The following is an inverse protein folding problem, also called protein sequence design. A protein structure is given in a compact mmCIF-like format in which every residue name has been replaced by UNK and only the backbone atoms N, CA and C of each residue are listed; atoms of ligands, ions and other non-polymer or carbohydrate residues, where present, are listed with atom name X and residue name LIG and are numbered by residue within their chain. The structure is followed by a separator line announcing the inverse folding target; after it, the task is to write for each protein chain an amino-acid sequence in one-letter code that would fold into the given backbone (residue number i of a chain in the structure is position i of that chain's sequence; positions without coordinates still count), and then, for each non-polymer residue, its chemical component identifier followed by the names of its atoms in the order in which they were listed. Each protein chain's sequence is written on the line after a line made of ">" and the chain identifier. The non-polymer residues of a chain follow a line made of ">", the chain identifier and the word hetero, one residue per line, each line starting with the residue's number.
data_IF_595559583098
#
_entry.id   IF_595559583098
#
_cell.length_a   1.000
_cell.length_b   1.000
_cell.length_c   1.000
_cell.angle_alpha   90.00
_cell.angle_beta   90.00
_cell.angle_gamma   90.00
#
_symmetry.space_group_name_H-M   'P 1'
#
loop_
_entity.id
_entity.type
_entity.pdbx_description
1 polymer ?
#
# COMPACT_ATOMS: atom_id res chain seq x y z
N UNK A 1 16.73 28.77 -11.80
CA UNK A 1 16.02 27.67 -11.44
C UNK A 1 14.46 28.37 -10.53
N UNK A 2 13.86 27.89 -11.27
CA UNK A 2 11.85 28.58 -10.58
C UNK A 2 11.73 27.91 -9.49
N UNK A 3 11.40 28.23 -8.04
CA UNK A 3 11.09 27.53 -7.17
C UNK A 3 9.92 27.07 -7.40
N UNK A 4 9.64 25.60 -7.08
CA UNK A 4 7.93 25.31 -6.88
C UNK A 4 7.38 25.59 -5.67
N UNK A 5 6.55 26.77 -5.89
CA UNK A 5 6.38 27.11 -4.56
C UNK A 5 5.11 26.27 -4.42
N UNK A 6 4.58 25.87 -2.90
CA UNK A 6 3.76 25.09 -2.67
C UNK A 6 2.34 25.49 -3.09
N UNK A 7 1.58 24.52 -3.83
CA UNK A 7 0.36 25.28 -4.10
C UNK A 7 -0.52 24.91 -3.16
N UNK A 8 -1.17 26.51 -3.83
CA UNK A 8 -2.58 26.93 -2.35
C UNK A 8 -3.63 25.57 -1.76
N UNK A 9 -3.70 25.55 -0.75
CA UNK A 9 -4.69 24.48 -0.80
C UNK A 9 -5.59 24.35 -1.16
N UNK A 10 -6.30 25.36 -1.73
CA UNK A 10 -7.58 25.47 -2.58
C UNK A 10 -7.66 24.95 -4.17
N UNK A 11 -6.34 24.75 -4.38
CA UNK A 11 -5.71 23.93 -6.03
C UNK A 11 -5.18 23.01 -5.49
N UNK A 12 -5.29 21.96 -4.39
CA UNK A 12 -4.64 20.62 -4.26
C UNK A 12 -5.84 19.37 -4.75
N UNK A 13 -5.60 18.71 -5.51
CA UNK A 13 -6.80 17.58 -5.67
C UNK A 13 -7.10 16.53 -4.56
N UNK A 14 -8.40 16.66 -3.98
CA UNK A 14 -8.14 15.82 -3.05
C UNK A 14 -8.29 14.70 -3.07
N UNK A 15 -9.12 14.16 -4.30
CA UNK A 15 -9.20 12.78 -4.94
C UNK A 15 -7.45 12.00 -4.68
N UNK A 16 -6.50 12.69 -4.91
CA UNK A 16 -4.87 12.35 -4.88
C UNK A 16 -4.68 11.85 -3.34
N UNK A 17 -5.01 13.20 -2.94
CA UNK A 17 -4.96 12.82 -1.12
C UNK A 17 -5.68 11.84 -0.68
N UNK A 18 -6.68 11.27 -0.65
CA UNK A 18 -7.55 10.46 -0.28
C UNK A 18 -6.83 9.03 -0.87
N UNK A 19 -6.62 9.10 -2.35
CA UNK A 19 -5.58 7.77 -2.73
C UNK A 19 -4.80 7.71 -2.37
N UNK A 20 -3.57 8.57 -2.09
CA UNK A 20 -2.29 8.35 -0.94
C UNK A 20 -2.84 7.84 0.46
N UNK A 21 -3.46 8.17 0.80
CA UNK A 21 -3.99 7.73 2.45
C UNK A 21 -4.70 6.32 2.09
N UNK A 22 -5.69 5.92 1.38
CA UNK A 22 -6.05 4.94 1.19
C UNK A 22 -4.76 4.04 0.56
N UNK A 23 -3.96 4.19 -0.17
CA UNK A 23 -2.60 3.29 -0.33
C UNK A 23 -1.56 2.66 0.69
N UNK A 24 -1.67 4.33 1.49
CA UNK A 24 -0.88 3.69 2.97
C UNK A 24 -1.42 2.38 3.89
N UNK A 25 -2.86 2.39 3.95
CA UNK A 25 -3.57 0.60 4.46
C UNK A 25 -3.34 -0.19 3.70
N UNK A 26 -3.02 -0.10 2.72
CA UNK A 26 -2.15 -1.43 1.67
C UNK A 26 -0.90 -1.85 2.44
N UNK A 27 -0.12 -0.87 2.33
CA UNK A 27 1.27 -1.13 3.15
C UNK A 27 1.33 -1.63 4.70
N UNK A 28 0.32 -0.95 5.12
CA UNK A 28 0.10 -1.52 6.26
C UNK A 28 -0.51 -2.94 6.86
N UNK A 29 -1.20 -3.14 5.77
CA UNK A 29 -1.80 -4.23 5.73
C UNK A 29 -0.72 -5.46 5.66
N UNK A 30 0.51 -4.90 4.48
CA UNK A 30 1.29 -6.06 3.99
C UNK A 30 2.68 -6.62 5.22
N UNK A 31 2.70 -5.02 6.12
CA UNK A 31 3.53 -5.14 7.26
C UNK A 31 2.83 -5.93 8.13
N UNK A 32 1.46 -5.87 8.74
CA UNK A 32 0.97 -6.65 9.68
C UNK A 32 1.56 -8.10 9.85
N UNK A 33 1.59 -8.54 8.19
CA UNK A 33 1.66 -10.61 7.82
C UNK A 33 2.64 -10.61 8.26
N UNK A 34 3.88 -9.30 7.87
CA UNK A 34 5.22 -9.44 8.22
C UNK A 34 5.77 -9.69 9.15
N UNK A 35 5.17 -8.80 10.79
CA UNK A 35 5.42 -8.76 11.88
C UNK A 35 4.88 -9.79 12.67
N UNK A 36 3.57 -10.29 12.00
CA UNK A 36 3.04 -11.69 13.05
C UNK A 36 4.08 -13.02 12.51
N UNK A 37 5.14 -13.10 11.95
CA UNK A 37 5.70 -14.00 11.66
C UNK A 37 6.57 -14.01 12.40
N UNK A 38 7.75 -15.20 12.66
CA UNK A 38 9.11 -14.75 13.44
C UNK A 38 9.95 -15.20 12.11
N UNK A 39 10.14 -14.65 11.01
CA UNK A 39 11.15 -14.51 10.13
C UNK A 39 10.78 -14.51 8.39
N UNK A 40 11.02 -13.63 7.56
CA UNK A 40 10.79 -14.00 6.21
C UNK A 40 10.43 -15.54 5.62
N UNK A 41 11.11 -16.35 6.40
CA UNK A 41 10.96 -17.55 5.89
C UNK A 41 9.78 -18.42 6.10
N UNK A 42 9.13 -17.69 7.41
CA UNK A 42 7.66 -18.29 8.05
C UNK A 42 6.73 -17.25 7.18
N UNK A 43 7.06 -16.45 6.65
CA UNK A 43 6.01 -15.38 5.58
C UNK A 43 5.09 -16.39 4.81
N UNK A 44 5.67 -17.23 3.90
CA UNK A 44 5.55 -18.29 3.00
C UNK A 44 4.55 -19.03 3.47
N UNK A 45 4.82 -19.96 4.36
CA UNK A 45 4.12 -20.47 5.53
C UNK A 45 2.55 -19.76 5.92
N UNK A 46 3.18 -19.04 6.41
CA UNK A 46 1.95 -18.36 7.12
C UNK A 46 0.49 -17.87 6.25
N UNK A 47 1.21 -17.37 5.08
CA UNK A 47 0.10 -16.81 3.73
C UNK A 47 -0.45 -18.31 3.32
N UNK A 48 0.17 -19.72 3.29
CA UNK A 48 -0.27 -20.79 2.82
C UNK A 48 -1.40 -21.38 4.41
N UNK A 49 -1.07 -21.01 5.28
CA UNK A 49 -1.75 -21.64 6.34
C UNK A 49 -3.25 -20.48 6.76
N UNK A 50 -2.47 -19.61 6.92
CA UNK A 50 -4.36 -18.14 6.22
C UNK A 50 -5.26 -18.86 4.64
N UNK A 51 -4.69 -19.98 4.54
CA UNK A 51 -5.89 -20.34 3.69
C UNK A 51 -6.73 -22.13 4.17
N UNK A 52 -6.38 -22.48 5.13
CA UNK A 52 -7.38 -23.49 6.19
C UNK A 52 -8.54 -22.86 6.63
N UNK A 53 -9.25 -23.09 5.21
CA UNK A 53 -10.64 -22.83 5.86
C UNK A 53 -11.48 -22.03 4.68
N UNK A 54 -12.86 -22.06 4.59
CA UNK A 54 -13.45 -21.86 3.06
C UNK A 54 -13.76 -20.14 3.66
N UNK A 55 -13.28 -19.36 4.36
CA UNK A 55 -13.06 -18.00 4.59
C UNK A 55 -11.61 -17.72 4.58
N UNK A 56 -10.81 -18.84 4.36
CA UNK A 56 -9.38 -17.93 4.15
C UNK A 56 -8.89 -17.83 2.90
N UNK A 57 -9.00 -18.63 1.26
CA UNK A 57 -8.97 -18.63 0.13
C UNK A 57 -9.92 -17.28 -0.46
N UNK A 58 -10.87 -16.43 0.43
CA UNK A 58 -10.93 -15.49 -0.48
C UNK A 58 -10.50 -14.05 0.77
N UNK A 59 -10.15 -13.91 1.98
CA UNK A 59 -9.07 -13.27 2.35
C UNK A 59 -7.45 -13.24 1.52
N UNK A 60 -7.20 -14.31 1.54
CA UNK A 60 -5.86 -14.51 0.69
C UNK A 60 -6.28 -13.67 -0.63
N UNK A 61 -7.20 -14.19 -1.50
CA UNK A 61 -7.50 -13.10 -2.66
C UNK A 61 -7.62 -11.94 -2.52
N UNK A 62 -8.16 -11.47 -1.73
CA UNK A 62 -8.10 -9.99 -1.05
C UNK A 62 -7.10 -9.41 -0.41
N UNK A 63 -6.01 -10.01 0.29
CA UNK A 63 -4.51 -9.38 0.58
C UNK A 63 -3.75 -9.45 -0.95
N UNK A 64 -3.69 -10.11 -2.06
CA UNK A 64 -2.65 -10.42 -2.96
C UNK A 64 -3.25 -9.64 -4.12
N UNK A 65 -4.34 -9.52 -4.58
CA UNK A 65 -5.16 -8.44 -5.51
C UNK A 65 -4.72 -6.89 -4.87
N UNK A 66 -5.81 -6.69 -3.63
CA UNK A 66 -6.09 -5.88 -3.44
C UNK A 66 -4.44 -4.85 -2.56
N UNK A 67 -3.76 -5.23 -1.90
CA UNK A 67 -2.94 -4.83 -0.53
C UNK A 67 -1.74 -5.08 -1.54
N UNK A 68 -0.93 -6.42 -2.09
CA UNK A 68 -0.09 -6.10 -2.08
C UNK A 68 -0.07 -6.23 -3.51
N UNK A 69 -0.83 -6.18 -4.74
CA UNK A 69 -0.77 -5.72 -5.87
C UNK A 69 -1.02 -4.15 -6.11
N UNK A 70 -2.51 -3.83 -5.81
CA UNK A 70 -2.91 -2.74 -6.28
C UNK A 70 -2.13 -1.64 -5.56
N UNK A 71 -2.69 -1.63 -4.05
CA UNK A 71 -2.12 -0.72 -2.66
C UNK A 71 -1.61 -0.53 -2.64
N UNK A 72 0.40 -2.03 -3.27
CA UNK A 72 1.10 -1.18 -2.88
C UNK A 72 1.72 -0.30 -4.38
N UNK A 73 0.90 -0.61 -5.88
CA UNK A 73 1.96 0.06 -6.87
C UNK A 73 0.98 1.24 -6.82
N UNK A 74 0.18 1.67 -6.42
CA UNK A 74 -0.59 3.12 -6.09
C UNK A 74 0.16 3.76 -5.66
N UNK A 75 1.03 3.01 -4.27
CA UNK A 75 1.41 4.31 -3.05
C UNK A 75 2.88 4.56 -3.94
N UNK A 76 3.86 3.24 -4.50
CA UNK A 76 4.87 3.77 -5.49
C UNK A 76 4.85 5.02 -6.51
N UNK A 77 3.67 4.49 -7.38
CA UNK A 77 3.91 5.65 -8.08
C UNK A 77 3.10 7.01 -7.38
N UNK A 78 2.52 7.29 -6.49
CA UNK A 78 2.19 8.36 -5.65
C UNK A 78 3.65 9.15 -5.18
N UNK A 79 3.99 8.12 -4.34
CA UNK A 79 5.13 8.78 -3.93
C UNK A 79 6.50 8.98 -4.42
N UNK A 80 6.80 8.59 -5.62
CA UNK A 80 7.49 8.29 -6.96
C UNK A 80 7.49 9.92 -7.14
N UNK A 81 6.10 9.54 -7.59
CA UNK A 81 5.82 11.43 -8.39
C UNK A 81 5.66 12.68 -7.40
N UNK A 82 5.34 12.08 -5.87
CA UNK A 82 5.56 13.52 -4.89
C UNK A 82 7.06 13.57 -4.57
N UNK A 83 8.17 12.96 -4.85
CA UNK A 83 9.71 13.10 -5.14
C UNK A 83 9.65 14.29 -6.64
N UNK A 84 9.15 13.55 -7.48
CA UNK A 84 9.69 14.47 -8.79
C UNK A 84 9.17 15.76 -8.70
N UNK A 85 7.65 16.26 -7.44
CA UNK A 85 7.14 17.18 -7.76
C UNK A 85 8.26 18.51 -6.77
N UNK A 86 8.62 17.65 -5.55
CA UNK A 86 9.63 18.10 -4.64
C UNK A 86 10.75 18.99 -5.14
N UNK A 87 11.35 17.95 -6.14
CA UNK A 87 12.98 18.32 -6.86
C UNK A 87 12.73 19.36 -7.76
#
# INVERSE_FOLDING_TARGET
>A
MSGSTPVAQGSRIAAIDVLRGFALLGILGANITLFDVDGIGAVEQSFDDLVVGAAGAPFMAFLLVFVLNKMMAVFSMLFGAGVLLVT
#
